data_IF_804238937750
#
_entry.id   IF_804238937750
#
_cell.length_a   1.000
_cell.length_b   1.000
_cell.length_c   1.000
_cell.angle_alpha   90.00
_cell.angle_beta   90.00
_cell.angle_gamma   90.00
#
_symmetry.space_group_name_H-M   'P 1'
#
loop_
_entity.id
_entity.type
_entity.pdbx_description
1 polymer ?
#
# COMPACT_ATOMS: atom_id res chain seq x y z
N UNK A 1 7.78 -17.42 10.67
CA UNK A 1 6.39 -16.87 9.82
C UNK A 1 6.07 -17.78 9.15
N UNK A 2 4.32 -18.00 9.09
CA UNK A 2 4.11 -18.74 7.71
C UNK A 2 3.99 -17.93 6.43
N UNK A 3 4.06 -18.26 5.32
CA UNK A 3 4.66 -17.35 4.33
C UNK A 3 2.85 -17.54 3.79
N UNK A 4 2.44 -16.57 3.41
CA UNK A 4 0.99 -16.12 2.78
C UNK A 4 1.70 -15.84 1.44
N UNK A 5 0.37 -16.60 0.76
CA UNK A 5 0.92 -16.01 -0.83
C UNK A 5 -0.60 -15.75 -1.31
N UNK A 6 -0.33 -14.24 -1.99
CA UNK A 6 -1.59 -13.68 -2.70
C UNK A 6 -1.44 -13.95 -4.44
N UNK A 7 -2.40 -14.66 -4.58
CA UNK A 7 -2.44 -15.28 -5.99
C UNK A 7 -3.39 -14.22 -6.50
N UNK A 8 -3.24 -13.83 -7.57
CA UNK A 8 -3.58 -13.16 -8.85
C UNK A 8 -4.14 -13.89 -10.15
N UNK A 9 -5.19 -13.91 -10.39
CA UNK A 9 -5.50 -14.88 -11.67
C UNK A 9 -5.44 -13.68 -13.09
N UNK A 10 -4.51 -13.84 -13.75
CA UNK A 10 -3.82 -13.22 -15.02
C UNK A 10 -4.17 -13.67 -16.44
N UNK A 11 -4.50 -12.69 -17.32
CA UNK A 11 -4.23 -13.73 -18.69
C UNK A 11 -3.27 -13.87 -19.34
N UNK A 12 -2.77 -14.47 -20.19
CA UNK A 12 -1.47 -14.96 -20.65
C UNK A 12 -0.53 -13.82 -21.08
N UNK A 13 -1.61 -12.97 -21.27
CA UNK A 13 -1.43 -11.43 -22.50
C UNK A 13 -0.97 -10.91 -21.37
N UNK A 14 -1.63 -10.37 -20.26
CA UNK A 14 -1.27 -9.58 -19.38
C UNK A 14 0.16 -10.12 -18.14
N UNK A 15 0.04 -11.40 -18.01
CA UNK A 15 1.38 -12.07 -17.49
C UNK A 15 2.93 -11.46 -19.06
N UNK A 16 2.63 -11.96 -20.23
CA UNK A 16 3.53 -11.40 -20.83
C UNK A 16 4.41 -10.05 -20.99
N UNK A 17 3.08 -9.17 -20.73
CA UNK A 17 3.20 -7.93 -20.57
C UNK A 17 3.63 -7.44 -19.14
N UNK A 18 3.50 -7.83 -17.99
CA UNK A 18 4.01 -7.82 -16.63
C UNK A 18 5.76 -7.66 -16.56
N UNK A 19 5.53 -9.40 -16.84
CA UNK A 19 7.25 -9.74 -16.93
C UNK A 19 8.44 -9.23 -18.24
N UNK A 20 7.74 -8.70 -19.13
CA UNK A 20 8.46 -7.65 -19.79
C UNK A 20 8.47 -6.44 -19.39
N UNK A 21 7.39 -5.88 -18.75
CA UNK A 21 8.04 -4.71 -17.96
C UNK A 21 8.84 -4.92 -16.51
N UNK A 22 8.87 -5.78 -15.31
CA UNK A 22 9.38 -6.00 -14.92
C UNK A 22 11.00 -6.52 -15.13
N UNK A 23 11.01 -7.45 -16.49
CA UNK A 23 12.37 -7.50 -16.60
C UNK A 23 13.67 -6.27 -17.31
N UNK A 24 12.57 -4.80 -17.79
CA UNK A 24 13.26 -3.66 -18.00
C UNK A 24 13.41 -2.87 -16.96
N UNK A 25 12.65 -2.99 -16.03
CA UNK A 25 13.06 -2.33 -14.64
C UNK A 25 13.87 -3.33 -13.90
N UNK A 26 14.45 -4.65 -14.13
CA UNK A 26 15.40 -5.29 -13.63
C UNK A 26 14.89 -5.49 -12.06
N UNK A 27 13.65 -5.85 -11.96
CA UNK A 27 12.93 -5.99 -10.49
C UNK A 27 11.95 -7.40 -10.82
N UNK A 28 11.96 -8.18 -9.73
CA UNK A 28 10.80 -9.10 -9.42
C UNK A 28 9.71 -9.12 -9.91
N UNK A 29 8.54 -10.26 -10.20
CA UNK A 29 6.99 -9.39 -10.29
C UNK A 29 6.93 -9.81 -8.75
N UNK A 30 7.41 -9.51 -7.62
CA UNK A 30 6.80 -9.72 -6.25
C UNK A 30 7.31 -8.21 -5.91
N UNK A 31 8.88 -7.89 -6.08
CA UNK A 31 8.63 -6.72 -5.87
C UNK A 31 8.32 -5.51 -6.78
N UNK A 32 7.67 -5.88 -7.97
CA UNK A 32 6.71 -4.65 -8.16
C UNK A 32 5.47 -4.88 -7.54
N UNK A 33 4.64 -6.04 -6.76
CA UNK A 33 3.87 -5.95 -6.35
C UNK A 33 3.72 -5.23 -5.24
N UNK A 34 4.67 -5.97 -4.48
CA UNK A 34 5.21 -5.08 -3.01
C UNK A 34 5.20 -4.06 -3.40
N UNK A 35 6.13 -2.71 -4.36
CA UNK A 35 5.84 -1.42 -4.50
C UNK A 35 4.64 -1.06 -4.62
N UNK A 36 4.00 -1.50 -5.59
CA UNK A 36 2.47 -1.16 -6.17
C UNK A 36 1.67 -1.14 -5.10
N UNK A 37 1.54 -2.07 -4.02
CA UNK A 37 0.38 -2.24 -3.30
C UNK A 37 1.03 -1.27 -2.02
N UNK A 38 2.29 -1.13 -2.61
CA UNK A 38 2.73 0.17 -0.85
C UNK A 38 2.41 1.66 -1.55
N UNK A 39 2.48 1.65 -2.45
CA UNK A 39 1.79 3.10 -3.11
C UNK A 39 0.50 3.77 -3.30
N UNK A 40 -0.32 2.01 -3.64
CA UNK A 40 -1.58 2.39 -3.05
C UNK A 40 -2.80 2.17 -1.85
N UNK A 41 -1.44 1.61 -0.66
CA UNK A 41 -1.71 1.29 0.75
C UNK A 41 -1.82 3.01 1.10
N UNK A 42 -0.43 3.68 0.49
CA UNK A 42 -0.15 5.24 0.86
C UNK A 42 -1.06 5.96 0.03
N UNK A 43 -2.05 5.81 -0.81
CA UNK A 43 -2.64 6.65 -1.51
C UNK A 43 -4.06 6.40 -0.71
N UNK A 44 -4.34 4.98 -0.53
CA UNK A 44 -5.33 5.12 0.52
C UNK A 44 -5.50 5.84 1.64
N UNK A 45 -4.10 5.66 2.72
CA UNK A 45 -3.73 5.85 3.65
C UNK A 45 -3.85 7.87 3.81
N UNK A 46 -3.34 8.23 2.59
CA UNK A 46 -3.65 9.81 2.35
C UNK A 46 -4.72 10.55 2.26
N UNK A 47 -5.62 9.70 1.49
CA UNK A 47 -6.82 9.71 1.25
C UNK A 47 -8.16 9.42 2.38
N UNK A 48 -7.58 8.53 3.17
CA UNK A 48 -8.51 8.59 5.01
C UNK A 48 -7.91 9.67 5.64
N UNK A 49 -6.53 9.74 5.81
CA UNK A 49 -6.01 11.04 7.05
C UNK A 49 -6.26 11.98 6.32
N UNK A 50 -6.69 12.70 5.06
CA UNK A 50 -6.73 14.43 4.68
C UNK A 50 -8.12 14.48 4.30
N UNK A 51 -8.97 13.14 4.50
CA UNK A 51 -10.44 13.54 4.67
C UNK A 51 -10.67 14.96 6.02
N UNK A 52 -11.82 15.97 5.38
CA UNK A 52 -12.29 16.70 6.71
C UNK A 52 -12.94 15.61 7.72
N UNK A 53 -12.46 16.10 8.84
CA UNK A 53 -12.92 14.61 9.75
C UNK A 53 -12.05 13.51 10.01
N UNK A 54 -11.44 13.25 9.12
CA UNK A 54 -10.11 11.72 9.30
C UNK A 54 -9.41 11.61 10.47
N UNK A 55 -8.85 10.37 11.06
CA UNK A 55 -8.40 10.37 11.81
C UNK A 55 -6.81 11.29 12.39
N UNK A 56 -5.85 12.09 11.57
CA UNK A 56 -5.60 12.90 11.29
C UNK A 56 -5.79 14.06 11.79
N UNK A 57 -7.06 14.68 11.86
CA UNK A 57 -7.50 16.08 12.07
C UNK A 57 -8.26 15.50 13.38
N UNK A 58 -8.89 14.59 13.81
CA UNK A 58 -9.17 13.75 14.80
C UNK A 58 -8.12 13.39 16.36
N UNK A 59 -6.98 13.62 15.76
CA UNK A 59 -5.38 13.66 16.52
C UNK A 59 -5.43 14.81 17.10
N UNK A 60 -5.57 16.28 16.35
CA UNK A 60 -5.55 17.32 16.43
C UNK A 60 -6.55 18.07 17.86
N UNK A 61 -7.76 17.30 17.83
CA UNK A 61 -9.14 18.29 18.72
C UNK A 61 -8.88 17.40 20.09
N UNK A 62 -8.34 16.12 20.26
CA UNK A 62 -7.94 15.96 21.63
C UNK A 62 -6.60 15.76 21.71
N UNK A 63 -6.05 17.47 22.75
CA UNK A 63 -4.16 16.92 23.25
C UNK A 63 -4.68 16.00 24.26
N UNK A 64 -3.37 14.93 23.77
CA UNK A 64 -3.30 13.90 24.83
C UNK A 64 -3.48 14.39 26.16
N UNK A 65 -4.22 13.86 27.05
CA UNK A 65 -4.82 13.96 28.08
C UNK A 65 -3.07 13.41 29.10
N UNK A 66 -2.51 14.70 29.63
CA UNK A 66 -1.30 14.24 30.40
C UNK A 66 -1.89 13.54 31.41
N UNK A 67 -1.76 12.14 31.61
CA UNK A 67 -1.69 11.52 32.79
C UNK A 67 -0.44 11.61 33.53
N UNK A 68 -0.30 12.74 33.99
CA UNK A 68 0.71 12.64 35.38
C UNK A 68 -0.17 12.75 36.47
N UNK A 69 -0.21 11.51 37.23
CA UNK A 69 -0.53 12.04 38.54
C UNK A 69 0.09 12.66 39.37
#
# INVERSE_FOLDING_TARGET
MKTQYLVIPVSDEDRKRLNYVCTKLGITIEQFFNTALREGELEILSTDAFKQGGAFWNIMENPPKNDSE
#
